data_IF_293027507560
#
_entry.id   IF_293027507560
#
_cell.length_a   1.000
_cell.length_b   1.000
_cell.length_c   1.000
_cell.angle_alpha   90.00
_cell.angle_beta   90.00
_cell.angle_gamma   90.00
#
_symmetry.space_group_name_H-M   'P 1'
#
loop_
_entity.id
_entity.type
_entity.pdbx_description
1 polymer ?
#
# COMPACT_ATOMS: atom_id res chain seq x y z
N UNK A 1 -19.80 -14.53 6.03
CA UNK A 1 -19.58 -14.59 6.40
C UNK A 1 -18.87 -13.61 6.44
N UNK A 2 -18.09 -13.44 7.25
CA UNK A 2 -17.03 -12.31 6.76
C UNK A 2 -16.23 -11.37 5.50
N UNK A 3 -16.88 -11.70 4.47
CA UNK A 3 -16.62 -11.88 3.33
C UNK A 3 -17.13 -10.03 3.30
N UNK A 4 -18.02 -9.39 3.88
CA UNK A 4 -19.09 -8.47 3.92
C UNK A 4 -18.59 -7.57 5.71
N UNK A 5 -17.38 -7.77 5.88
CA UNK A 5 -16.98 -6.91 6.99
C UNK A 5 -15.95 -5.49 6.44
N UNK A 6 -16.47 -4.86 6.53
CA UNK A 6 -16.23 -3.13 6.01
C UNK A 6 -15.21 -2.82 7.63
N UNK A 7 -14.60 -2.10 6.97
CA UNK A 7 -13.43 -1.12 7.26
C UNK A 7 -13.90 -0.38 8.64
N UNK A 8 -12.92 -0.71 10.07
CA UNK A 8 -13.51 0.13 10.80
C UNK A 8 -12.06 0.87 11.56
N UNK A 9 -12.62 1.89 12.27
CA UNK A 9 -10.96 2.32 13.28
C UNK A 9 -11.03 1.48 14.20
N UNK A 10 -9.38 1.21 14.09
CA UNK A 10 -9.20 0.28 15.06
C UNK A 10 -7.94 0.92 16.11
N UNK A 11 -8.08 0.40 17.57
CA UNK A 11 -6.58 1.48 17.84
C UNK A 11 -5.10 0.80 17.26
N UNK A 12 -3.99 1.52 17.12
CA UNK A 12 -2.83 0.95 16.46
C UNK A 12 -2.11 -0.14 17.23
N UNK A 13 -2.84 -0.55 18.71
CA UNK A 13 -2.50 -2.07 18.90
C UNK A 13 -2.82 -3.42 18.34
N UNK A 14 -3.84 -3.18 17.54
CA UNK A 14 -4.50 -4.03 17.00
C UNK A 14 -4.45 -4.17 16.07
N UNK A 15 -3.32 -3.24 15.09
CA UNK A 15 -2.90 -3.59 13.57
C UNK A 15 -1.79 -4.69 13.95
N UNK A 16 -1.66 -5.58 12.49
CA UNK A 16 -0.71 -6.69 12.71
C UNK A 16 0.45 -6.06 11.30
N UNK A 17 -0.06 -5.58 10.03
CA UNK A 17 0.80 -5.34 9.61
C UNK A 17 0.63 -3.94 8.45
N UNK A 18 1.27 -3.78 7.41
CA UNK A 18 1.27 -2.46 7.01
C UNK A 18 -0.19 -2.11 6.60
N UNK A 19 -0.84 -3.26 5.81
CA UNK A 19 -1.91 -3.30 4.99
C UNK A 19 -3.33 -2.64 6.05
N UNK A 20 -3.15 -2.85 7.22
CA UNK A 20 -3.79 -2.42 8.38
C UNK A 20 -3.54 -0.90 8.48
N UNK A 21 -2.70 -0.59 8.69
CA UNK A 21 -1.95 0.89 8.38
C UNK A 21 -2.91 1.49 7.42
N UNK A 22 -2.54 0.78 5.74
CA UNK A 22 -3.55 1.79 5.08
C UNK A 22 -4.69 1.82 4.75
N UNK A 23 -5.29 0.75 5.34
CA UNK A 23 -6.98 0.49 5.68
C UNK A 23 -7.00 1.66 6.44
N UNK A 24 -6.37 1.92 7.57
CA UNK A 24 -7.17 3.19 8.95
C UNK A 24 -6.63 4.33 8.33
N UNK A 25 -5.62 4.51 6.83
CA UNK A 25 -5.18 5.66 6.45
C UNK A 25 -6.70 6.19 5.54
N UNK A 26 -7.35 5.22 4.72
CA UNK A 26 -8.49 5.00 4.00
C UNK A 26 -9.67 5.23 4.71
N UNK A 27 -9.72 4.79 5.72
CA UNK A 27 -11.10 5.56 6.67
C UNK A 27 -11.16 7.32 7.15
N UNK A 28 -9.67 7.36 7.14
CA UNK A 28 -9.60 8.64 7.75
C UNK A 28 -8.04 9.31 7.39
N UNK A 29 -8.43 9.63 5.85
CA UNK A 29 -7.35 10.24 5.71
C UNK A 29 -6.88 11.88 5.92
N UNK A 30 -7.55 12.76 6.80
CA UNK A 30 -7.17 13.76 6.94
C UNK A 30 -6.57 13.43 8.33
N UNK A 31 -6.46 12.26 9.37
CA UNK A 31 -5.78 12.23 9.93
C UNK A 31 -4.33 11.76 10.35
N UNK A 32 -3.89 11.50 8.77
CA UNK A 32 -2.19 10.88 8.04
C UNK A 32 -1.85 11.15 7.47
N UNK A 33 -2.28 11.98 6.55
CA UNK A 33 -1.91 12.56 5.78
C UNK A 33 -2.30 14.06 5.25
N UNK A 34 -1.87 15.31 5.10
CA UNK A 34 -2.56 16.23 4.48
C UNK A 34 -2.70 16.34 3.12
N UNK A 35 -3.93 17.18 3.05
CA UNK A 35 -3.86 17.30 1.02
C UNK A 35 -4.23 16.10 0.32
N UNK A 36 -4.38 14.67 1.30
CA UNK A 36 -4.21 13.48 0.06
C UNK A 36 -2.87 13.31 -0.36
N UNK A 37 -1.36 13.77 -0.06
CA UNK A 37 -0.67 12.92 -0.47
C UNK A 37 -0.14 12.11 0.02
N UNK A 38 0.32 10.89 -1.10
CA UNK A 38 0.56 9.82 -1.60
C UNK A 38 1.80 9.97 -1.17
N UNK A 39 2.60 10.96 -1.10
CA UNK A 39 4.33 11.19 -1.12
C UNK A 39 4.23 11.36 0.74
N UNK A 40 3.41 11.64 1.19
CA UNK A 40 3.21 11.88 2.39
C UNK A 40 3.24 10.06 3.45
N UNK A 41 2.51 9.72 2.51
CA UNK A 41 2.26 8.42 3.18
C UNK A 41 2.87 7.19 2.53
N UNK A 42 4.04 7.38 1.59
CA UNK A 42 5.38 6.67 1.25
C UNK A 42 6.38 7.14 2.26
N UNK A 43 6.47 8.27 2.69
CA UNK A 43 6.98 8.45 3.39
C UNK A 43 6.70 7.39 4.83
N UNK A 44 5.52 7.81 5.66
CA UNK A 44 4.71 7.19 6.68
C UNK A 44 5.36 5.78 6.44
N UNK A 45 5.12 4.94 5.83
CA UNK A 45 5.60 3.62 5.32
C UNK A 45 6.69 3.56 5.23
N UNK A 46 7.62 4.17 4.72
CA UNK A 46 8.79 3.82 5.01
C UNK A 46 9.16 4.27 6.52
N UNK A 47 8.90 5.00 7.63
CA UNK A 47 9.08 4.89 8.59
C UNK A 47 8.76 3.67 9.44
N UNK A 48 7.54 2.86 9.07
CA UNK A 48 6.98 1.95 9.59
C UNK A 48 8.31 0.52 9.28
N UNK A 49 8.86 0.90 7.49
CA UNK A 49 9.55 -0.08 7.59
C UNK A 49 11.25 0.10 8.13
N UNK A 50 11.56 1.02 8.49
CA UNK A 50 12.14 1.50 9.54
C UNK A 50 12.35 0.64 10.75
N UNK A 51 11.06 0.73 11.57
CA UNK A 51 10.88 0.85 12.56
C UNK A 51 11.14 -1.55 12.81
N UNK A 52 10.37 -1.79 11.78
CA UNK A 52 10.52 -3.50 11.40
C UNK A 52 11.94 -3.76 11.97
N UNK A 53 12.85 -2.89 10.81
CA UNK A 53 14.25 -3.72 10.63
C UNK A 53 14.85 -2.84 12.20
N UNK A 54 14.67 -2.13 12.83
CA UNK A 54 15.25 -2.02 13.96
C UNK A 54 15.00 -2.44 15.47
N UNK A 55 13.07 -3.27 15.14
CA UNK A 55 12.69 -3.74 16.25
C UNK A 55 12.79 -5.36 15.54
N UNK A 56 13.77 -5.54 14.51
CA UNK A 56 13.79 -7.02 14.50
C UNK A 56 12.13 -7.91 14.33
N UNK A 57 11.06 -7.35 13.59
CA UNK A 57 9.87 -7.55 13.26
C UNK A 57 10.29 -8.71 12.03
N UNK A 58 9.62 -9.50 11.66
CA UNK A 58 9.53 -10.46 10.76
C UNK A 58 8.48 -10.07 10.23
N UNK A 59 8.14 -9.32 9.32
CA UNK A 59 7.05 -8.79 9.05
C UNK A 59 7.63 -8.59 7.12
N UNK A 60 6.84 -9.37 5.92
CA UNK A 60 7.05 -9.26 4.79
C UNK A 60 6.81 -7.62 4.16
N UNK A 61 7.54 -6.73 4.46
CA UNK A 61 7.13 -5.27 3.89
C UNK A 61 7.13 -5.11 2.87
N UNK A 62 5.49 -5.12 2.19
CA UNK A 62 5.77 -4.66 0.24
C UNK A 62 5.52 -3.55 -0.36
N UNK A 63 5.63 -2.40 0.57
CA UNK A 63 5.62 -1.21 -0.10
C UNK A 63 6.74 -0.14 -0.19
N UNK A 64 7.93 -1.17 -0.11
CA UNK A 64 9.12 -0.34 -0.39
C UNK A 64 9.55 0.28 -1.62
N UNK A 65 9.88 1.34 -1.96
CA UNK A 65 9.61 2.89 -2.91
C UNK A 65 9.84 1.81 -4.25
N UNK A 66 10.98 1.05 -4.60
CA UNK A 66 11.15 0.83 -5.94
C UNK A 66 11.12 -0.40 -6.03
N UNK A 67 11.55 -1.02 -4.91
CA UNK A 67 11.87 -2.80 -5.32
C UNK A 67 11.23 -3.65 -4.45
N UNK A 68 9.72 -3.40 -3.91
CA UNK A 68 9.28 -3.94 -3.41
C UNK A 68 8.18 -4.55 -4.12
N UNK A 69 7.13 -6.08 -3.33
CA UNK A 69 6.29 -6.47 -4.40
C UNK A 69 5.26 -5.52 -5.04
N UNK A 70 4.85 -4.54 -4.06
CA UNK A 70 3.92 -3.45 -4.72
C UNK A 70 4.49 -2.87 -5.95
N UNK A 71 5.76 -2.32 -6.04
CA UNK A 71 6.47 -1.18 -6.80
C UNK A 71 6.62 -2.89 -8.23
N UNK A 72 6.80 -3.54 -7.79
CA UNK A 72 7.09 -4.98 -9.17
C UNK A 72 5.87 -4.88 -9.79
N UNK A 73 4.74 -5.27 -8.98
CA UNK A 73 3.44 -5.63 -9.73
C UNK A 73 3.14 -4.61 -10.68
N UNK A 74 3.41 -2.69 -10.06
CA UNK A 74 2.86 -1.41 -10.63
C UNK A 74 3.87 -1.95 -12.28
N UNK A 75 4.92 -2.24 -12.13
CA UNK A 75 5.73 -2.29 -13.42
C UNK A 75 5.36 -3.27 -14.05
N UNK A 76 4.76 -4.13 -13.73
CA UNK A 76 4.38 -5.54 -14.73
C UNK A 76 3.07 -5.27 -14.93
N UNK A 77 2.65 -4.92 -14.03
CA UNK A 77 0.74 -4.66 -14.45
C UNK A 77 0.86 -3.77 -15.64
N UNK A 78 0.94 -3.02 -15.60
CA UNK A 78 1.00 -1.24 -15.61
C UNK A 78 2.21 -0.55 -16.84
N UNK A 79 3.11 -1.33 -16.81
CA UNK A 79 4.49 -0.69 -17.34
C UNK A 79 4.93 0.18 -17.03
N UNK A 80 4.88 0.63 -15.92
CA UNK A 80 5.24 1.86 -15.30
C UNK A 80 7.26 1.93 -14.54
N UNK A 81 7.80 3.19 -14.58
CA UNK A 81 8.88 3.03 -14.00
C UNK A 81 8.80 3.24 -12.59
N UNK A 82 9.33 2.46 -11.92
CA UNK A 82 9.65 3.15 -10.44
C UNK A 82 10.91 3.78 -9.61
N UNK A 83 11.62 4.28 -11.11
CA UNK A 83 12.98 4.82 -10.75
C UNK A 83 12.85 5.86 -9.53
N UNK A 84 11.41 6.47 -9.27
CA UNK A 84 11.99 7.18 -8.60
C UNK A 84 10.64 6.69 -7.50
N UNK A 85 10.36 5.39 -7.09
CA UNK A 85 9.13 5.31 -6.49
C UNK A 85 7.52 4.86 -6.95
N UNK A 86 6.69 4.09 -6.05
CA UNK A 86 5.73 4.10 -6.27
C UNK A 86 4.61 5.13 -6.32
N UNK A 87 5.39 5.90 -5.21
CA UNK A 87 4.48 7.69 -5.59
C UNK A 87 4.07 8.53 -6.15
N UNK A 88 5.48 8.62 -6.91
CA UNK A 88 5.97 9.65 -7.85
C UNK A 88 5.03 8.34 -8.74
N UNK A 89 5.25 7.38 -8.96
CA UNK A 89 4.65 6.78 -10.48
C UNK A 89 2.79 7.06 -10.31
N UNK A 90 2.48 6.89 -9.52
CA UNK A 90 1.11 7.54 -9.30
C UNK A 90 0.76 8.55 -9.33
N UNK A 91 1.68 9.56 -9.22
CA UNK A 91 1.42 11.28 -9.44
C UNK A 91 1.49 11.23 -11.11
N UNK A 92 2.73 10.66 -11.26
CA UNK A 92 2.93 10.65 -12.89
C UNK A 92 2.07 9.51 -14.06
N UNK A 93 1.55 8.86 -13.68
CA UNK A 93 1.12 8.45 -14.82
C UNK A 93 -0.17 8.57 -14.71
N UNK A 94 -0.96 9.00 -13.32
CA UNK A 94 -2.18 8.87 -13.34
C UNK A 94 -2.80 10.33 -12.93
N UNK A 95 -2.15 11.63 -13.40
CA UNK A 95 -2.14 12.61 -13.06
C UNK A 95 -3.38 13.46 -12.98
N UNK A 96 -4.60 12.80 -13.22
CA UNK A 96 -5.68 13.42 -13.47
C UNK A 96 -6.46 12.78 -12.21
N UNK A 97 -6.31 11.78 -11.54
CA UNK A 97 -6.83 11.08 -10.29
C UNK A 97 -6.17 11.31 -9.45
N UNK A 98 -7.64 11.98 -7.79
CA UNK A 98 -6.66 12.18 -6.60
C UNK A 98 -5.52 11.24 -6.27
N UNK A 99 -4.64 11.42 -6.26
CA UNK A 99 -3.23 10.51 -5.83
C UNK A 99 -3.74 9.34 -5.26
N UNK A 100 -3.88 9.76 -3.43
CA UNK A 100 -3.96 8.98 -2.51
C UNK A 100 -5.43 7.85 -2.69
N UNK A 101 -6.54 8.43 -3.68
CA UNK A 101 -7.43 7.40 -4.02
C UNK A 101 -6.86 6.40 -4.80
N UNK A 102 -6.21 6.88 -6.09
CA UNK A 102 -5.25 5.70 -7.06
C UNK A 102 -4.92 4.85 -6.19
N UNK A 103 -3.94 5.61 -5.07
CA UNK A 103 -3.24 4.20 -4.41
C UNK A 103 -4.38 3.52 -3.62
N UNK A 104 -5.38 3.64 -3.13
CA UNK A 104 -6.23 2.61 -2.35
C UNK A 104 -6.63 1.52 -3.58
N UNK A 105 -7.02 2.28 -4.44
CA UNK A 105 -7.74 1.33 -5.36
C UNK A 105 -6.48 0.50 -6.50
N UNK A 106 -5.25 0.77 -6.09
CA UNK A 106 -4.27 0.05 -6.57
C UNK A 106 -3.77 -0.83 -5.78
N UNK A 107 -3.97 -0.73 -4.14
CA UNK A 107 -3.20 -1.58 -3.53
C UNK A 107 -4.59 -2.30 -3.32
N UNK A 108 -5.70 -2.43 -3.52
CA UNK A 108 -7.01 -3.47 -3.50
C UNK A 108 -6.68 -4.57 -5.06
N UNK A 109 -6.26 -3.67 -6.10
CA UNK A 109 -5.62 -4.65 -7.29
C UNK A 109 -5.00 -5.22 -7.24
N UNK A 110 -3.67 -5.05 -6.34
CA UNK A 110 -2.70 -5.22 -6.12
C UNK A 110 -3.22 -6.92 -5.23
N UNK A 111 -3.69 -6.29 -4.10
CA UNK A 111 -4.44 -7.74 -2.90
C UNK A 111 -5.25 -8.72 -3.86
N UNK A 112 -5.84 -8.38 -4.52
CA UNK A 112 -6.23 -8.88 -5.43
C UNK A 112 -5.88 -9.77 -6.56
N UNK A 113 -4.38 -9.34 -6.90
CA UNK A 113 -3.44 -10.22 -7.84
C UNK A 113 -2.75 -11.44 -7.21
N UNK A 114 -2.65 -11.06 -5.69
CA UNK A 114 -2.26 -11.38 -4.37
C UNK A 114 -2.42 -13.11 -4.56
N UNK A 115 -3.63 -12.85 -4.29
CA UNK A 115 -5.03 -13.34 -3.86
C UNK A 115 -5.44 -14.42 -5.17
N UNK A 116 -5.17 -14.63 -6.31
CA UNK A 116 -5.73 -15.10 -7.30
C UNK A 116 -4.62 -16.15 -7.60
N UNK A 117 -2.92 -15.37 -7.88
CA UNK A 117 -2.13 -16.24 -7.91
C UNK A 117 -1.95 -17.45 -6.89
N UNK A 118 -2.35 -17.36 -5.75
CA UNK A 118 -2.38 -17.78 -4.26
C UNK A 118 -3.36 -19.40 -4.69
N UNK A 119 -4.85 -18.83 -5.23
CA UNK A 119 -5.48 -19.80 -4.97
C UNK A 119 -5.39 -20.14 -6.33
N UNK A 120 -4.56 -19.77 -7.45
CA UNK A 120 -4.37 -20.24 -8.52
C UNK A 120 -3.76 -21.59 -8.41
N UNK A 121 -2.53 -21.63 -7.16
CA UNK A 121 -1.90 -22.73 -7.27
C UNK A 121 -0.13 -22.89 -8.36
N UNK A 122 0.34 -23.69 -8.15
CA UNK A 122 1.51 -23.78 -9.37
C UNK A 122 0.25 -23.93 -10.67
N UNK A 123 -0.56 -23.85 -10.58
CA UNK A 123 -1.31 -24.49 -11.95
C UNK A 123 -0.68 -25.02 -12.97
#
# INVERSE_FOLDING_TARGET
>A
MSADRKPRPRPIAEWQDAFDFVEQVRLRPGMFVRGGSVQELSTMLFGYSVALQVHGVDEEFVFDPAGGPFAQWLSWEYGWSMATGWAHAIEHYLPDEPPLEAFFRLVDEFQRSMADRAAGGPG
#
